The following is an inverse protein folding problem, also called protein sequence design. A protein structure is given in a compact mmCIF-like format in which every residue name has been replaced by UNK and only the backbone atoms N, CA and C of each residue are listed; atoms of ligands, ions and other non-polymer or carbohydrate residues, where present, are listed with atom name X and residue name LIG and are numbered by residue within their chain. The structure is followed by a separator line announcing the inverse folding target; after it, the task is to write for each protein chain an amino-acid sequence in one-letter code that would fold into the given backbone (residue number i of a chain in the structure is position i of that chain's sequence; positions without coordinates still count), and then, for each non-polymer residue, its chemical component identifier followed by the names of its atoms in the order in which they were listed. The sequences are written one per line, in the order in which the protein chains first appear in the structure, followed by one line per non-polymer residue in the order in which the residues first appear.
data_IF_792724470068
#
_entry.id   IF_792724470068
#
_cell.length_a   1.000
_cell.length_b   1.000
_cell.length_c   1.000
_cell.angle_alpha   90.00
_cell.angle_beta   90.00
_cell.angle_gamma   90.00
#
_symmetry.space_group_name_H-M   'P 1'
#
loop_
_entity.id
_entity.type
_entity.pdbx_description
1 polymer ?
#
# COMPACT_ATOMS: atom_id res chain seq x y z
N UNK A 1 -1.25 13.41 13.05
CA UNK A 1 -2.41 12.24 12.89
C UNK A 1 -1.51 10.76 12.23
N UNK A 2 -1.68 9.93 12.59
CA UNK A 2 -0.73 8.91 12.24
C UNK A 2 -1.48 8.44 10.80
N UNK A 3 -1.08 7.95 9.79
CA UNK A 3 -1.40 7.56 9.21
C UNK A 3 -1.62 5.78 9.35
N UNK A 4 -3.42 5.56 8.82
CA UNK A 4 -3.40 4.11 9.65
C UNK A 4 -3.06 3.28 8.52
N UNK A 5 -2.25 2.47 8.61
CA UNK A 5 -2.00 1.54 7.27
C UNK A 5 -3.24 0.35 7.36
N UNK A 6 -3.54 0.57 6.47
CA UNK A 6 -4.51 -0.85 6.05
C UNK A 6 -4.28 -2.10 5.68
N UNK A 7 -4.63 -2.80 6.52
CA UNK A 7 -4.33 -4.52 5.90
C UNK A 7 -5.52 -4.58 5.04
N UNK A 8 -5.26 -4.72 3.76
CA UNK A 8 -5.77 -4.77 2.61
C UNK A 8 -6.62 -6.37 2.47
N UNK A 9 -5.92 -7.30 3.39
CA UNK A 9 -6.70 -9.00 3.69
C UNK A 9 -7.73 -8.93 4.84
N UNK A 10 -7.85 -7.30 5.56
CA UNK A 10 -9.12 -7.31 6.42
C UNK A 10 -10.03 -6.80 5.73
N UNK A 11 -9.78 -5.92 4.65
CA UNK A 11 -11.02 -4.84 4.18
C UNK A 11 -11.36 -6.33 3.32
N UNK A 12 -10.71 -7.20 2.59
CA UNK A 12 -11.34 -8.63 1.45
C UNK A 12 -12.25 -9.48 1.78
N UNK A 13 -12.12 -9.51 3.39
CA UNK A 13 -12.26 -10.86 4.14
C UNK A 13 -13.77 -10.29 4.68
N UNK A 14 -13.83 -8.77 4.81
CA UNK A 14 -15.55 -8.59 5.40
C UNK A 14 -16.07 -7.93 4.69
N UNK A 15 -15.79 -7.74 3.15
CA UNK A 15 -16.73 -7.21 2.02
C UNK A 15 -16.78 -8.64 1.06
N UNK A 16 -17.87 -9.28 1.01
CA UNK A 16 -17.76 -10.51 0.18
C UNK A 16 -18.03 -10.03 -1.33
N UNK A 17 -18.14 -8.96 -1.71
CA UNK A 17 -17.86 -8.05 -2.96
C UNK A 17 -16.57 -7.13 -3.03
N UNK A 18 -15.97 -7.17 -1.86
CA UNK A 18 -14.37 -5.85 -1.83
C UNK A 18 -13.59 -6.60 -2.56
N UNK A 19 -12.98 -6.23 -4.13
CA UNK A 19 -12.15 -6.70 -4.51
C UNK A 19 -10.79 -5.61 -4.78
N UNK A 20 -9.58 -5.95 -4.59
CA UNK A 20 -8.13 -5.04 -4.65
C UNK A 20 -8.44 -3.86 -5.95
N UNK A 21 -9.68 -4.36 -6.99
CA UNK A 21 -9.56 -4.06 -8.36
C UNK A 21 -10.81 -2.96 -8.73
N UNK A 22 -11.48 -2.24 -7.55
CA UNK A 22 -12.07 -1.05 -7.42
C UNK A 22 -11.65 -0.27 -6.65
N UNK A 23 -12.17 1.40 -7.09
CA UNK A 23 -11.82 2.27 -5.92
C UNK A 23 -13.40 2.42 -4.49
N UNK A 24 -12.85 2.59 -3.43
CA UNK A 24 -13.81 3.13 -2.77
C UNK A 24 -13.98 4.31 -2.34
N UNK A 25 -14.91 4.93 -1.95
CA UNK A 25 -15.40 5.74 -0.41
C UNK A 25 -14.98 5.73 0.95
N UNK A 26 -13.71 6.20 1.50
CA UNK A 26 -14.00 6.06 3.15
C UNK A 26 -14.44 7.64 3.37
N UNK A 27 -15.03 7.74 4.68
CA UNK A 27 -15.54 8.95 5.10
C UNK A 27 -15.15 9.04 6.22
N UNK A 28 -14.53 10.47 6.44
CA UNK A 28 -14.05 10.62 7.96
C UNK A 28 -15.10 10.68 9.00
N UNK A 29 -14.90 11.40 9.74
CA UNK A 29 -15.60 11.31 10.75
C UNK A 29 -16.45 13.18 11.04
N UNK A 30 -16.21 13.61 9.99
CA UNK A 30 -16.66 14.90 9.84
C UNK A 30 -17.59 14.81 8.75
N UNK A 31 -18.06 13.86 8.10
CA UNK A 31 -18.37 13.66 6.85
C UNK A 31 -17.67 14.22 5.24
N UNK A 32 -16.72 14.35 5.35
CA UNK A 32 -16.02 14.30 4.12
C UNK A 32 -15.26 13.40 3.25
N UNK A 33 -15.44 12.38 2.16
CA UNK A 33 -15.36 11.65 1.62
C UNK A 33 -13.83 11.62 0.91
N UNK A 34 -13.29 10.72 0.94
CA UNK A 34 -11.89 10.27 -0.22
C UNK A 34 -12.09 9.15 -1.09
N UNK A 35 -11.29 9.51 -1.92
CA UNK A 35 -11.53 8.25 -3.02
C UNK A 35 -10.01 7.12 -2.31
N UNK A 36 -10.43 5.69 -2.06
CA UNK A 36 -9.57 4.94 -1.73
C UNK A 36 -9.13 3.94 -2.63
N UNK A 37 -8.19 3.47 -3.26
CA UNK A 37 -7.50 2.01 -3.89
C UNK A 37 -6.51 1.46 -3.21
N UNK A 38 -7.47 -0.06 -3.27
CA UNK A 38 -6.49 -0.91 -2.59
C UNK A 38 -5.65 -1.93 -3.89
N UNK A 39 -4.46 -2.27 -3.36
CA UNK A 39 -3.72 -3.00 -4.64
C UNK A 39 -3.69 -4.21 -4.36
N UNK A 40 -3.11 -5.04 -5.22
CA UNK A 40 -3.20 -6.38 -4.73
C UNK A 40 -1.81 -6.73 -4.05
N UNK A 41 -2.31 -7.52 -3.39
CA UNK A 41 -0.87 -7.51 -2.36
C UNK A 41 -0.20 -9.00 -2.76
N UNK A 42 -0.92 -10.38 -3.47
CA UNK A 42 -0.08 -11.21 -3.86
C UNK A 42 0.86 -10.73 -5.26
N UNK A 43 0.07 -9.63 -6.14
CA UNK A 43 1.15 -8.98 -7.22
C UNK A 43 1.98 -8.16 -6.33
N UNK A 44 1.90 -7.52 -5.74
CA UNK A 44 2.92 -6.67 -4.43
C UNK A 44 4.00 -7.49 -4.44
N UNK A 45 3.93 -8.26 -2.99
CA UNK A 45 4.44 -9.79 -2.57
C UNK A 45 5.32 -10.31 -4.01
N UNK A 46 5.01 -10.61 -5.00
CA UNK A 46 5.55 -11.24 -6.00
C UNK A 46 6.21 -10.41 -6.48
N UNK A 47 6.41 -8.79 -6.92
CA UNK A 47 7.27 -7.80 -7.34
C UNK A 47 8.18 -8.00 -6.64
N UNK A 48 7.99 -7.17 -5.41
CA UNK A 48 8.59 -7.32 -3.95
C UNK A 48 9.86 -8.30 -3.27
N UNK A 49 9.47 -9.39 -3.65
CA UNK A 49 10.21 -10.50 -2.86
C UNK A 49 10.19 -12.04 -3.81
N UNK A 50 9.18 -11.90 -4.78
CA UNK A 50 9.18 -13.20 -5.29
C UNK A 50 9.60 -12.99 -6.63
N UNK A 51 10.77 -12.14 -7.12
CA UNK A 51 11.03 -11.90 -7.96
C UNK A 51 10.61 -11.83 -9.66
N UNK A 52 9.05 -11.52 -9.38
CA UNK A 52 8.61 -11.10 -11.11
C UNK A 52 9.20 -10.54 -11.59
N UNK A 53 9.85 -9.56 -11.07
CA UNK A 53 10.65 -8.82 -12.11
C UNK A 53 11.88 -9.59 -12.72
N UNK A 54 11.95 -10.19 -12.54
CA UNK A 54 13.30 -11.27 -13.65
C UNK A 54 12.96 -11.56 -15.00
N UNK A 55 11.17 -11.51 -15.02
CA UNK A 55 10.91 -12.28 -16.17
C UNK A 55 9.38 -11.71 -17.03
N UNK A 56 9.11 -10.71 -17.79
CA UNK A 56 8.48 -9.51 -18.15
C UNK A 56 7.24 -10.50 -18.96
N UNK A 57 7.57 -11.79 -19.09
CA UNK A 57 6.65 -12.33 -20.25
C UNK A 57 5.89 -12.98 -19.01
N UNK A 58 6.28 -13.75 -18.02
CA UNK A 58 5.53 -14.31 -16.81
C UNK A 58 4.71 -13.18 -16.03
N UNK A 59 5.31 -12.05 -16.12
CA UNK A 59 4.84 -11.04 -15.19
C UNK A 59 3.36 -10.35 -16.01
N UNK A 60 3.82 -10.33 -17.24
CA UNK A 60 2.74 -10.32 -18.46
C UNK A 60 1.94 -10.83 -17.91
N UNK A 61 1.85 -12.50 -18.24
CA UNK A 61 0.94 -13.53 -18.14
C UNK A 61 0.50 -14.17 -16.83
N UNK A 62 0.72 -13.68 -15.56
CA UNK A 62 0.42 -13.08 -14.66
C UNK A 62 -0.89 -12.12 -14.35
N UNK A 63 -0.93 -10.96 -14.99
CA UNK A 63 -1.90 -9.94 -15.51
C UNK A 63 -3.05 -10.54 -15.79
N UNK A 64 -2.80 -11.08 -16.98
CA UNK A 64 -3.45 -12.03 -17.82
C UNK A 64 -4.59 -12.59 -17.24
N UNK A 65 -3.89 -13.74 -16.12
CA UNK A 65 -4.60 -14.66 -15.07
C UNK A 65 -5.61 -13.95 -14.05
N UNK A 66 -4.92 -12.88 -13.87
CA UNK A 66 -5.58 -11.51 -12.86
C UNK A 66 -7.42 -11.44 -13.35
N UNK A 67 -6.70 -10.74 -14.84
CA UNK A 67 -7.64 -10.14 -15.64
C UNK A 67 -8.95 -11.56 -16.02
N UNK A 68 -8.41 -12.77 -16.74
CA UNK A 68 -9.20 -14.31 -16.73
C UNK A 68 -9.99 -14.39 -15.60
N UNK A 69 -9.42 -14.44 -14.47
CA UNK A 69 -10.06 -15.17 -13.36
C UNK A 69 -11.50 -13.94 -12.66
N UNK A 70 -11.16 -12.64 -12.22
CA UNK A 70 -11.84 -11.70 -11.62
C UNK A 70 -12.81 -10.91 -12.49
N UNK A 71 -11.86 -11.07 -14.36
CA UNK A 71 -12.67 -9.35 -14.98
C UNK A 71 -12.47 -7.90 -14.55
N UNK A 72 -11.23 -7.46 -13.59
CA UNK A 72 -11.03 -6.51 -13.19
C UNK A 72 -10.88 -5.35 -13.69
N UNK A 73 -11.56 -4.20 -13.19
CA UNK A 73 -11.66 -2.85 -14.11
C UNK A 73 -10.40 -2.38 -13.73
N UNK A 74 -9.59 -2.27 -12.74
CA UNK A 74 -8.32 -2.04 -12.74
C UNK A 74 -7.49 -2.53 -11.75
N UNK A 75 -6.39 -3.33 -12.31
CA UNK A 75 -5.06 -4.06 -11.82
C UNK A 75 -3.79 -2.60 -10.98
N UNK A 76 -3.92 -2.83 -9.85
CA UNK A 76 -3.09 -2.05 -9.27
C UNK A 76 -1.80 -2.93 -8.34
N UNK A 77 -0.90 -2.24 -8.31
CA UNK A 77 -0.18 -3.30 -7.15
C UNK A 77 0.58 -1.71 -6.37
N UNK A 78 1.37 -1.73 -5.03
CA UNK A 78 1.48 -0.60 -4.36
C UNK A 78 3.30 -1.50 -4.11
N UNK A 79 4.59 -0.93 -4.34
CA UNK A 79 6.00 -1.46 -3.90
C UNK A 79 6.73 -0.39 -4.27
N UNK A 80 7.43 -0.23 -3.33
CA UNK A 80 8.89 0.30 -2.86
C UNK A 80 9.00 0.74 -4.57
N UNK A 81 9.62 1.88 -4.33
CA UNK A 81 10.38 2.19 -5.78
C UNK A 81 11.73 1.50 -6.42
N UNK A 82 12.97 1.22 -4.95
CA UNK A 82 13.90 0.62 -5.12
C UNK A 82 13.89 -0.44 -5.10
N UNK A 83 12.61 -1.19 -5.42
CA UNK A 83 12.72 -2.40 -6.07
C UNK A 83 13.25 -2.62 -7.61
N UNK A 84 12.85 -1.45 -8.38
CA UNK A 84 13.04 -1.44 -10.05
C UNK A 84 14.92 -0.68 -10.20
N UNK A 85 15.67 -1.92 -10.15
CA UNK A 85 16.81 -1.71 -9.92
C UNK A 85 17.87 -1.66 -9.14
N UNK A 86 17.63 -1.59 -7.63
CA UNK A 86 18.31 -1.28 -6.61
C UNK A 86 18.47 -2.82 -5.60
N UNK A 87 16.93 -3.26 -5.26
CA UNK A 87 16.89 -4.61 -4.79
C UNK A 87 16.75 -5.74 -5.92
N UNK A 88 16.14 -5.38 -6.99
CA UNK A 88 15.62 -6.40 -8.19
C UNK A 88 17.01 -6.15 -9.31
N UNK A 89 17.98 -6.09 -9.55
CA UNK A 89 18.63 -5.88 -11.01
C UNK A 89 17.57 -5.75 -12.00
N UNK A 90 17.98 -4.89 -13.19
CA UNK A 90 16.90 -4.97 -14.30
C UNK A 90 15.80 -4.66 -14.06
N UNK A 91 15.04 -4.35 -12.95
CA UNK A 91 13.61 -4.57 -12.64
C UNK A 91 13.61 -3.35 -13.46
N UNK A 92 13.52 -2.52 -13.88
CA UNK A 92 13.16 -0.80 -14.92
C UNK A 92 12.96 -1.49 -15.78
N UNK A 93 14.05 -1.96 -16.41
CA UNK A 93 14.00 -2.82 -17.97
C UNK A 93 13.23 -3.74 -18.22
N UNK A 94 12.38 -4.78 -16.87
CA UNK A 94 11.15 -5.78 -16.84
C UNK A 94 9.93 -4.39 -17.18
N UNK A 95 10.37 -3.51 -16.50
CA UNK A 95 8.93 -2.70 -16.32
C UNK A 95 8.72 -2.20 -17.59
N UNK A 96 10.17 -1.54 -18.14
CA UNK A 96 10.05 -1.26 -19.25
C UNK A 96 9.27 -1.97 -20.66
N UNK A 97 10.02 -3.23 -20.25
CA UNK A 97 9.33 -4.28 -21.54
C UNK A 97 8.00 -5.24 -21.16
N UNK A 98 7.78 -4.80 -20.18
CA UNK A 98 5.92 -5.03 -19.46
C UNK A 98 5.05 -3.50 -20.63
N UNK A 99 5.82 -2.76 -20.47
CA UNK A 99 5.14 -1.40 -21.11
C UNK A 99 5.05 -1.34 -22.45
N UNK A 100 6.27 -1.78 -23.09
CA UNK A 100 5.76 -2.07 -24.30
C UNK A 100 5.01 -3.16 -24.85
N UNK A 101 5.01 -4.24 -24.11
CA UNK A 101 4.23 -5.73 -24.67
C UNK A 101 2.56 -5.23 -24.18
N UNK A 102 2.16 -4.41 -23.28
CA UNK A 102 1.15 -3.98 -23.01
C UNK A 102 0.56 -3.08 -23.97
N UNK A 103 1.44 -2.63 -24.91
CA UNK A 103 0.92 -1.37 -25.94
C UNK A 103 0.63 -2.25 -26.94
N UNK A 104 1.93 -3.18 -27.30
CA UNK A 104 1.56 -3.92 -28.58
C UNK A 104 0.58 -5.00 -28.72
N UNK A 105 -0.18 -5.78 -27.41
CA UNK A 105 -1.16 -6.30 -27.26
C UNK A 105 -2.51 -5.54 -27.13
N UNK A 106 -2.75 -4.76 -26.25
CA UNK A 106 -4.05 -4.07 -26.27
C UNK A 106 -4.79 -4.96 -25.07
N UNK A 107 -4.28 -5.77 -24.50
CA UNK A 107 -5.03 -6.67 -23.32
C UNK A 107 -5.63 -5.39 -22.12
N UNK A 108 -4.46 -4.72 -22.56
CA UNK A 108 -4.57 -3.66 -21.37
C UNK A 108 -4.02 -2.37 -21.44
N UNK A 109 -4.45 -1.30 -20.73
CA UNK A 109 -3.80 0.26 -20.99
C UNK A 109 -3.59 0.53 -19.72
N UNK A 110 -2.32 1.16 -19.73
CA UNK A 110 -1.87 2.16 -18.36
C UNK A 110 -2.59 3.11 -17.97
N UNK A 111 -2.76 3.42 -16.38
CA UNK A 111 -3.53 4.78 -16.43
C UNK A 111 -3.20 5.29 -14.65
N UNK A 112 -4.01 6.22 -14.58
CA UNK A 112 -3.38 7.05 -13.14
C UNK A 112 -4.71 6.87 -12.53
N UNK A 113 -4.70 7.30 -11.43
CA UNK A 113 -5.88 7.20 -10.62
C UNK A 113 -6.84 8.50 -11.06
N UNK A 114 -6.72 9.85 -11.48
CA UNK A 114 -7.15 10.06 -11.39
C UNK A 114 -8.23 10.69 -13.12
N UNK A 115 -6.98 9.77 -13.91
CA UNK A 115 -8.51 9.18 -15.42
C UNK A 115 -8.95 8.15 -15.18
N UNK A 116 -8.83 7.36 -14.34
CA UNK A 116 -9.74 6.12 -13.69
C UNK A 116 -10.45 6.50 -13.11
N UNK A 117 -10.69 7.57 -12.10
CA UNK A 117 -11.72 8.05 -11.32
C UNK A 117 -12.82 8.60 -11.88
N UNK A 118 -12.41 9.55 -13.24
CA UNK A 118 -13.34 10.29 -14.24
C UNK A 118 -14.50 9.34 -14.89
N UNK A 119 -13.70 8.09 -15.24
CA UNK A 119 -14.44 7.49 -16.00
C UNK A 119 -15.54 6.00 -14.82
N UNK A 120 -14.92 5.83 -13.65
CA UNK A 120 -15.42 5.38 -12.83
C UNK A 120 -15.14 5.97 -11.54
N UNK A 121 -16.33 6.59 -11.05
CA UNK A 121 -16.33 7.04 -9.79
C UNK A 121 -16.61 6.25 -8.61
N UNK A 122 -15.86 6.33 -7.81
CA UNK A 122 -16.41 5.62 -6.62
C UNK A 122 -17.58 5.46 -5.94
N UNK A 123 -17.94 4.32 -5.85
CA UNK A 123 -20.01 4.21 -5.47
C UNK A 123 -19.98 3.24 -3.91
N UNK A 124 -19.10 2.47 -3.26
CA UNK A 124 -19.01 1.85 -2.43
C UNK A 124 -18.28 1.84 -1.66
N UNK A 125 -18.55 2.08 -1.05
CA UNK A 125 -18.19 2.48 1.04
C UNK A 125 -17.43 1.73 1.69
N UNK A 126 -15.89 1.71 1.91
CA UNK A 126 -14.85 1.06 2.59
C UNK A 126 -14.94 1.56 3.95
N UNK A 127 -14.46 0.35 5.14
CA UNK A 127 -14.54 0.43 6.68
C UNK A 127 -13.49 0.53 6.83
N UNK A 128 -12.33 1.08 6.91
CA UNK A 128 -11.11 1.13 8.08
C UNK A 128 -10.55 -0.23 9.03
N UNK A 129 -10.03 -0.96 8.96
CA UNK A 129 -9.64 -1.82 10.56
C UNK A 129 -9.19 -0.93 11.61
N UNK A 130 -9.44 -0.84 12.71
CA UNK A 130 -8.95 -0.06 14.02
C UNK A 130 -7.79 -0.48 13.83
N UNK A 131 -7.08 -1.76 13.74
CA UNK A 131 -6.31 -2.56 14.70
C UNK A 131 -6.43 -2.61 16.06
N UNK A 132 -5.47 -3.40 16.59
CA UNK A 132 -5.49 -4.19 18.04
C UNK A 132 -5.71 -3.22 18.98
N UNK A 133 -5.02 -1.74 19.04
CA UNK A 133 -5.04 -0.68 19.96
C UNK A 133 -5.59 1.05 19.18
N UNK A 134 -6.50 0.29 18.38
CA UNK A 134 -7.40 1.41 17.38
C UNK A 134 -6.86 2.67 16.51
N UNK A 135 -5.38 2.35 16.48
CA UNK A 135 -5.02 3.41 15.81
C UNK A 135 -4.98 2.63 14.49
N UNK A 136 -5.27 1.73 14.22
CA UNK A 136 -4.78 1.18 12.53
C UNK A 136 -4.06 0.07 12.02
N UNK A 137 -3.94 -0.64 11.46
CA UNK A 137 -2.93 -1.52 11.01
C UNK A 137 -2.01 -1.08 10.10
N UNK A 138 -0.65 -1.93 9.79
CA UNK A 138 0.31 -1.83 9.43
C UNK A 138 0.42 -3.02 8.72
N UNK A 139 0.85 -2.67 7.26
CA UNK A 139 1.73 -4.08 6.48
C UNK A 139 3.26 -4.62 6.88
N UNK A 140 3.70 -3.69 7.87
CA UNK A 140 4.76 -4.30 8.22
C UNK A 140 5.01 -4.71 9.65
N UNK A 141 3.99 -4.61 10.10
CA UNK A 141 3.95 -4.89 11.90
C UNK A 141 2.59 -5.64 11.93
N UNK A 142 2.50 -6.91 12.86
CA UNK A 142 1.40 -7.21 13.16
C UNK A 142 0.45 -7.01 14.68
N UNK A 143 0.92 -6.24 15.26
CA UNK A 143 0.60 -5.44 16.46
C UNK A 143 0.25 -3.88 15.49
N UNK A 144 -0.14 -3.72 14.38
CA UNK A 144 -0.76 -2.67 13.72
C UNK A 144 0.61 -1.67 13.54
N UNK A 145 0.06 -0.55 14.15
CA UNK A 145 1.15 0.66 13.79
C UNK A 145 1.69 1.53 15.42
N UNK A 146 1.60 0.31 16.20
CA UNK A 146 1.99 0.41 17.28
C UNK A 146 3.92 0.51 17.72
N UNK A 147 4.25 -0.29 16.61
CA UNK A 147 6.10 -0.28 16.12
C UNK A 147 6.18 1.63 15.95
N UNK A 148 5.55 2.05 15.49
CA UNK A 148 5.95 3.53 15.61
C UNK A 148 6.29 4.46 16.53
N UNK A 149 5.39 4.36 17.66
CA UNK A 149 5.55 5.27 18.32
C UNK A 149 5.92 4.42 20.06
N UNK A 150 5.81 3.17 20.00
CA UNK A 150 6.22 2.42 21.07
C UNK A 150 7.00 1.02 20.64
N UNK A 151 7.39 0.16 22.02
CA UNK A 151 8.18 -1.29 21.79
C UNK A 151 6.76 -1.78 21.45
N UNK A 152 6.80 -2.63 20.84
CA UNK A 152 5.49 -3.34 20.41
C UNK A 152 5.85 -5.39 20.60
N UNK A 153 6.78 -5.50 21.34
CA UNK A 153 7.41 -6.82 21.60
C UNK A 153 8.02 -7.59 20.11
N UNK A 154 7.75 -7.05 19.07
CA UNK A 154 8.50 -7.47 18.22
C UNK A 154 9.94 -7.52 18.11
N UNK A 155 10.07 -8.96 17.61
CA UNK A 155 12.03 -8.90 17.33
C UNK A 155 12.33 -8.47 15.77
N UNK A 156 13.86 -7.61 16.04
CA UNK A 156 13.95 -7.10 14.39
C UNK A 156 14.53 -7.85 13.87
N UNK A 157 15.56 -8.80 13.89
CA UNK A 157 16.87 -9.47 13.84
C UNK A 157 18.00 -9.06 14.84
N UNK A 158 19.06 -9.24 14.68
CA UNK A 158 20.25 -9.21 15.44
C UNK A 158 20.46 -9.48 16.46
N UNK A 159 20.87 -8.80 18.02
CA UNK A 159 21.07 -9.92 18.73
C UNK A 159 19.81 -9.80 19.70
N UNK A 160 19.90 -10.85 20.77
CA UNK A 160 18.51 -11.53 21.19
C UNK A 160 17.88 -9.74 22.74
N UNK A 161 19.18 -9.35 22.94
CA UNK A 161 19.06 -8.49 23.93
C UNK A 161 18.71 -6.89 23.50
N UNK A 162 18.39 -6.74 22.46
CA UNK A 162 17.91 -5.96 21.50
C UNK A 162 16.19 -5.20 21.83
N UNK A 163 15.77 -4.94 21.97
CA UNK A 163 14.68 -4.27 21.79
C UNK A 163 14.07 -2.72 21.30
N UNK A 164 12.72 -2.38 21.30
CA UNK A 164 12.71 -1.47 20.78
C UNK A 164 11.83 0.07 21.67
N UNK A 165 12.01 -0.44 22.95
CA UNK A 165 12.13 0.73 23.93
C UNK A 165 12.49 2.26 23.70
N UNK A 166 13.43 2.53 22.78
CA UNK A 166 13.73 3.66 22.21
C UNK A 166 12.53 4.68 21.07
N UNK A 167 11.80 3.27 21.12
CA UNK A 167 10.67 3.95 19.78
C UNK A 167 10.07 5.36 20.79
N UNK A 168 9.54 5.04 21.80
CA UNK A 168 8.58 5.97 22.56
C UNK A 168 9.23 7.30 22.61
N UNK A 169 10.61 7.31 23.57
CA UNK A 169 11.03 8.93 23.49
C UNK A 169 11.51 9.65 22.09
N UNK A 170 12.00 8.52 20.89
CA UNK A 170 12.26 9.26 19.68
C UNK A 170 10.63 9.56 19.43
N UNK A 171 9.85 9.30 19.81
CA UNK A 171 8.44 9.31 18.95
C UNK A 171 8.13 10.62 20.09
N UNK A 172 8.18 10.98 20.59
CA UNK A 172 8.11 12.34 21.80
C UNK A 172 8.67 13.24 21.29
N UNK A 173 10.10 13.02 20.97
CA UNK A 173 10.99 14.17 20.30
C UNK A 173 10.52 14.50 19.16
N UNK A 174 10.13 13.98 18.58
CA UNK A 174 10.05 14.14 16.72
C UNK A 174 8.15 15.17 17.06
N UNK A 175 7.55 14.22 18.14
CA UNK A 175 6.00 15.44 18.76
C UNK A 175 6.34 16.57 18.91
N UNK A 176 7.34 16.98 20.04
CA UNK A 176 7.68 18.41 20.25
C UNK A 176 8.18 19.20 19.16
N UNK A 177 9.37 18.42 18.41
CA UNK A 177 9.91 19.25 17.36
C UNK A 177 8.73 20.03 16.36
N UNK A 178 7.42 18.69 15.81
CA UNK A 178 6.70 19.02 15.20
C UNK A 178 5.81 20.60 15.84
N UNK A 179 5.29 20.04 16.53
CA UNK A 179 4.62 21.19 17.52
C UNK A 179 5.49 22.58 17.53
N UNK A 180 6.82 22.62 17.97
CA UNK A 180 7.66 23.72 17.48
C UNK A 180 7.33 24.48 16.12
N UNK A 181 8.13 23.56 15.53
CA UNK A 181 8.02 23.95 13.99
C UNK A 181 6.62 24.85 13.49
N UNK A 182 5.48 23.62 13.81
CA UNK A 182 4.36 23.84 13.48
C UNK A 182 3.79 25.67 13.81
N UNK A 183 4.07 25.81 15.53
CA UNK A 183 4.10 27.21 15.93
C UNK A 183 4.62 28.24 15.11
N UNK A 184 5.97 27.91 14.45
CA UNK A 184 6.80 29.20 13.76
C UNK A 184 6.10 29.10 12.55
N UNK A 185 5.66 27.89 11.74
CA UNK A 185 5.01 28.57 10.78
C UNK A 185 3.38 29.33 10.81
N UNK A 186 2.78 29.40 11.94
CA UNK A 186 1.50 29.95 12.02
C UNK A 186 1.90 30.95 12.61
N UNK A 187 2.97 31.44 12.87
CA UNK A 187 3.29 32.69 13.47
C UNK A 187 3.73 33.75 12.31
N UNK A 188 4.13 33.58 11.01
CA UNK A 188 4.49 33.99 9.77
C UNK A 188 3.48 34.07 9.12
#
# INVERSE_FOLDING_TARGET
KAYQGLRVFDIVMRSPYGTSYNSYLLTGEKGGTISAFFYNPQLAEGISFGHYLRDADQLYDRLLAIKAKDGPALIQTATDGEIYGHHEPYGDMALAALAKKVGERGDFTFTNYAAFLADNPATEHAILHDGEDGLGTSWSCFHGVSRWYKDCGCHTGGDESWNQKWRTPLRRAFEQLGESIDDIYRRE
#
